data_IF_957750095273
#
_entry.id   IF_957750095273
#
_cell.length_a   1.000
_cell.length_b   1.000
_cell.length_c   1.000
_cell.angle_alpha   90.00
_cell.angle_beta   90.00
_cell.angle_gamma   90.00
#
_symmetry.space_group_name_H-M   'P 1'
#
loop_
_entity.id
_entity.type
_entity.pdbx_description
1 polymer ?
#
# COMPACT_ATOMS: atom_id res chain seq x y z
N UNK A 1 6.85 -14.24 -2.84
CA UNK A 1 7.36 -14.32 -1.33
C UNK A 1 6.80 -12.78 -0.70
N UNK A 2 7.38 -11.39 -1.75
CA UNK A 2 6.72 -10.09 -0.67
C UNK A 2 5.67 -10.17 -0.05
N UNK A 3 4.59 -10.71 -1.22
CA UNK A 3 3.05 -10.28 -0.61
C UNK A 3 2.71 -11.23 -0.12
N UNK A 4 2.85 -12.27 0.54
CA UNK A 4 2.80 -12.94 1.41
C UNK A 4 3.48 -13.23 2.83
N UNK A 5 4.56 -13.29 2.65
CA UNK A 5 5.61 -13.11 3.40
C UNK A 5 5.98 -12.15 4.63
N UNK A 6 6.23 -11.00 3.48
CA UNK A 6 6.52 -9.96 4.14
C UNK A 6 5.16 -8.91 5.43
N UNK A 7 3.88 -9.17 5.19
CA UNK A 7 2.86 -8.59 5.85
C UNK A 7 2.63 -9.34 6.99
N UNK A 8 3.28 -10.62 7.37
CA UNK A 8 3.54 -11.50 7.95
C UNK A 8 4.81 -11.33 9.06
N UNK A 9 5.90 -10.93 8.22
CA UNK A 9 7.42 -10.41 9.71
C UNK A 9 6.96 -9.15 9.77
N UNK A 10 6.37 -8.00 9.19
CA UNK A 10 5.84 -6.84 9.36
C UNK A 10 4.84 -6.67 10.94
N UNK A 11 3.71 -7.80 10.70
CA UNK A 11 3.14 -7.99 11.82
C UNK A 11 3.91 -8.23 13.29
N UNK A 12 4.28 -9.26 13.07
CA UNK A 12 5.47 -10.28 14.24
C UNK A 12 6.38 -8.95 14.71
N UNK A 13 7.23 -7.82 13.83
CA UNK A 13 7.75 -6.74 13.98
C UNK A 13 6.54 -5.46 14.80
N UNK A 14 5.77 -5.69 14.94
CA UNK A 14 4.17 -4.71 15.70
C UNK A 14 4.95 -3.47 14.96
N UNK A 15 4.87 -3.52 13.44
CA UNK A 15 5.12 -2.19 12.47
C UNK A 15 3.42 -2.03 12.32
N UNK A 16 3.31 -0.80 12.79
CA UNK A 16 1.96 -0.54 12.83
C UNK A 16 1.01 -0.02 11.36
N UNK A 17 1.89 0.32 10.37
CA UNK A 17 1.63 0.73 9.25
C UNK A 17 2.81 0.40 8.09
N UNK A 18 2.48 -0.52 7.03
CA UNK A 18 3.21 -0.12 5.95
C UNK A 18 2.49 0.11 4.65
N UNK A 19 3.07 0.27 3.60
CA UNK A 19 2.91 0.52 2.14
C UNK A 19 3.33 -0.20 0.98
N UNK A 20 2.86 -1.05 0.16
CA UNK A 20 3.35 -2.04 -0.75
C UNK A 20 2.71 -1.12 -1.91
N UNK A 21 3.93 -0.84 -3.27
CA UNK A 21 3.60 -0.05 -4.38
C UNK A 21 3.53 -1.50 -5.47
N UNK A 22 3.04 -1.40 -6.45
CA UNK A 22 2.98 -2.14 -7.16
C UNK A 22 2.80 -1.51 -8.09
N UNK A 23 4.57 -1.77 -9.06
CA UNK A 23 4.53 -0.80 -10.31
C UNK A 23 4.66 -1.86 -11.59
N UNK A 24 4.26 -3.16 -11.29
CA UNK A 24 4.20 -4.07 -12.33
C UNK A 24 2.73 -4.51 -12.63
N UNK A 25 2.29 -5.21 -13.35
CA UNK A 25 1.16 -5.98 -13.68
C UNK A 25 0.91 -7.00 -12.38
N UNK A 26 -0.25 -7.26 -11.87
CA UNK A 26 -0.08 -8.42 -10.31
C UNK A 26 -1.53 -8.97 -10.55
N UNK A 27 -1.74 -9.94 -9.94
CA UNK A 27 -3.16 -11.05 -9.36
C UNK A 27 -3.91 -9.98 -8.89
N UNK A 28 -5.32 -9.74 -9.19
CA UNK A 28 -6.22 -8.62 -8.56
C UNK A 28 -6.30 -7.68 -8.60
N UNK A 29 -6.12 -7.08 -9.94
CA UNK A 29 -5.25 -5.40 -10.61
C UNK A 29 -6.11 -5.14 -10.67
N UNK A 30 -7.22 -5.84 -11.78
CA UNK A 30 -8.67 -5.75 -12.18
C UNK A 30 -8.16 -4.56 -13.00
N UNK A 31 -8.79 -3.62 -12.93
CA UNK A 31 -9.21 -2.47 -13.60
C UNK A 31 -7.78 -1.08 -13.33
N UNK A 32 -6.90 -1.18 -12.18
CA UNK A 32 -6.43 -0.05 -11.58
C UNK A 32 -5.45 -0.28 -12.46
N UNK A 33 -5.12 0.80 -12.77
CA UNK A 33 -3.82 1.64 -13.80
C UNK A 33 -2.75 1.62 -12.97
N UNK A 34 -1.44 1.34 -13.64
CA UNK A 34 -0.39 1.32 -12.65
C UNK A 34 0.07 2.66 -12.71
N UNK A 35 1.07 3.03 -11.86
CA UNK A 35 1.41 2.25 -10.36
C UNK A 35 0.22 2.50 -8.83
N UNK A 36 0.21 1.11 -8.59
CA UNK A 36 -0.50 0.76 -7.44
C UNK A 36 -0.61 0.54 -5.69
N UNK A 37 -0.89 1.87 -4.89
CA UNK A 37 -0.32 1.91 -3.71
C UNK A 37 -1.37 1.27 -2.52
N UNK A 38 -0.89 0.48 -2.10
CA UNK A 38 -1.78 -0.69 -0.83
C UNK A 38 -1.34 0.13 0.35
N UNK A 39 -1.97 0.71 1.36
CA UNK A 39 -1.30 0.43 2.67
C UNK A 39 -2.26 -0.07 3.45
N UNK A 40 -1.57 -0.93 4.59
CA UNK A 40 -1.57 -1.81 5.61
C UNK A 40 -2.22 -1.35 6.99
N UNK A 41 -3.05 -1.34 8.34
CA UNK A 41 -2.56 -1.36 9.23
C UNK A 41 -2.67 -2.46 9.90
N UNK A 42 -2.07 -2.78 11.24
CA UNK A 42 -2.08 -3.56 11.94
C UNK A 42 -2.86 -3.46 12.93
N UNK A 43 -3.66 -4.68 13.30
CA UNK A 43 -4.68 -4.56 14.13
C UNK A 43 -4.68 -5.27 14.98
N UNK A 44 -6.26 -5.53 16.07
CA UNK A 44 -6.00 -5.77 17.13
C UNK A 44 -5.57 -7.26 17.17
N UNK A 45 -5.79 -8.12 16.28
CA UNK A 45 -5.48 -9.59 16.00
C UNK A 45 -3.79 -9.94 15.55
N UNK A 46 -2.97 -8.44 15.77
CA UNK A 46 -1.77 -8.91 15.15
C UNK A 46 -1.72 -9.16 13.53
N UNK A 47 -2.79 -8.57 12.71
CA UNK A 47 -2.69 -8.66 11.36
C UNK A 47 -3.12 -7.61 10.52
N UNK A 48 -2.00 -7.84 9.51
CA UNK A 48 -2.23 -6.38 8.79
C UNK A 48 -3.08 -6.48 7.60
N UNK A 49 -3.85 -5.10 8.07
CA UNK A 49 -5.57 -5.26 7.38
C UNK A 49 -5.18 -4.23 6.16
N UNK A 50 -5.53 -4.24 5.22
CA UNK A 50 -5.87 -3.44 3.85
C UNK A 50 -7.10 -2.05 4.18
N UNK A 51 -6.11 -1.23 4.27
CA UNK A 51 -6.74 0.04 4.61
C UNK A 51 -7.05 1.12 3.64
N UNK A 52 -6.29 0.75 2.27
CA UNK A 52 -6.12 1.52 1.19
C UNK A 52 -5.61 1.25 0.12
N UNK A 53 -6.49 1.41 -0.79
CA UNK A 53 -6.02 0.97 -2.56
C UNK A 53 -6.21 1.95 -3.27
N UNK A 54 -5.01 2.44 -3.90
CA UNK A 54 -5.00 3.76 -4.49
C UNK A 54 -4.37 3.64 -5.69
N UNK A 55 -4.86 3.72 -6.77
CA UNK A 55 -4.43 3.61 -8.18
C UNK A 55 -3.76 4.65 -8.90
N UNK A 56 -3.46 4.96 -9.55
CA UNK A 56 -2.86 6.32 -10.89
C UNK A 56 -4.54 6.37 -11.67
N UNK A 57 -4.40 7.62 -11.93
CA UNK A 57 -5.92 8.72 -11.71
C UNK A 57 -6.46 9.04 -10.55
N UNK A 58 -5.58 8.71 -10.03
CA UNK A 58 -7.20 8.70 -8.18
C UNK A 58 -5.52 9.47 -7.29
N UNK A 59 -6.26 10.97 -6.58
CA UNK A 59 -5.31 11.26 -5.69
C UNK A 59 -5.81 11.21 -4.22
N UNK A 60 -5.29 10.77 -2.88
CA UNK A 60 -6.16 11.02 -1.89
C UNK A 60 -5.65 11.31 -0.69
N UNK A 61 -5.82 11.88 -0.03
CA UNK A 61 -5.33 12.89 1.86
C UNK A 61 -5.18 11.58 2.52
N UNK A 62 -4.17 10.90 2.96
CA UNK A 62 -4.03 10.25 4.39
C UNK A 62 -3.86 11.17 5.19
N UNK A 63 -4.03 10.41 6.44
CA UNK A 63 -4.34 11.29 7.54
C UNK A 63 -3.57 10.64 8.51
N UNK A 64 -2.86 9.24 8.04
CA UNK A 64 -2.06 8.84 8.87
C UNK A 64 -0.55 8.07 8.22
N UNK A 65 0.36 7.73 8.93
CA UNK A 65 1.01 8.37 10.59
C UNK A 65 0.45 9.58 10.78
N UNK A 66 0.64 10.21 9.72
CA UNK A 66 0.81 11.90 9.87
C UNK A 66 -0.05 12.24 8.19
N UNK A 67 -0.76 13.88 8.04
CA UNK A 67 -1.24 14.12 6.46
C UNK A 67 -0.34 14.15 5.96
N UNK A 68 -0.82 13.54 4.76
CA UNK A 68 0.04 13.82 3.83
C UNK A 68 -0.54 13.06 2.62
N UNK A 69 -0.51 13.38 0.91
CA UNK A 69 -0.82 13.43 -0.65
C UNK A 69 -0.31 12.29 -1.02
N UNK A 70 -1.27 11.03 -1.23
CA UNK A 70 -0.95 10.09 -2.11
C UNK A 70 -1.36 10.25 -3.45
N UNK A 71 -0.30 10.36 -4.52
CA UNK A 71 -0.33 10.73 -5.86
C UNK A 71 0.79 9.16 -6.21
N UNK A 72 -0.11 8.22 -6.95
CA UNK A 72 0.59 7.36 -7.19
C UNK A 72 1.22 7.27 -8.69
N UNK A 73 0.61 8.51 -9.07
CA UNK A 73 1.31 8.68 -10.89
C UNK A 73 2.59 8.94 -10.69
N UNK A 74 2.97 9.89 -9.10
CA UNK A 74 3.98 10.92 -8.96
C UNK A 74 4.84 9.68 -8.78
N UNK A 75 4.82 8.51 -8.40
CA UNK A 75 6.45 7.54 -8.87
C UNK A 75 6.74 7.11 -9.82
N UNK A 76 5.99 6.74 -11.36
CA UNK A 76 6.41 6.88 -12.55
C UNK A 76 7.41 8.18 -13.03
N UNK A 77 7.57 9.06 -12.48
CA UNK A 77 8.62 10.30 -12.46
C UNK A 77 9.68 10.02 -11.86
N UNK A 78 10.15 9.17 -11.34
CA UNK A 78 11.37 8.73 -10.76
C UNK A 78 11.64 8.11 -11.45
N UNK A 79 12.98 8.54 -12.69
CA UNK A 79 13.69 7.51 -13.70
C UNK A 79 14.96 8.02 -13.30
#
# INVERSE_FOLDING_TARGET
MDRIVKPVKYAEAGIPRFRRVEMNPFRGQGSDELPVIFTYALDENDEHQLIHRVATGTTVNLREPFAFKVDPEALSRIR
#
